data_IF_359076141359
#
_entry.id   IF_359076141359
#
_cell.length_a   1.000
_cell.length_b   1.000
_cell.length_c   1.000
_cell.angle_alpha   90.00
_cell.angle_beta   90.00
_cell.angle_gamma   90.00
#
_symmetry.space_group_name_H-M   'P 1'
#
loop_
_entity.id
_entity.type
_entity.pdbx_description
1 polymer ?
#
# COMPACT_ATOMS: atom_id res chain seq x y z
N UNK A 1 20.72 6.52 4.23
CA UNK A 1 19.66 6.02 5.24
C UNK A 1 20.54 4.94 6.04
N UNK A 2 20.69 5.29 7.71
CA UNK A 2 21.61 4.29 8.13
C UNK A 2 21.02 3.02 8.13
N UNK A 3 21.56 2.10 8.16
CA UNK A 3 21.38 0.51 8.22
C UNK A 3 20.90 0.29 9.76
N UNK A 4 19.51 -0.68 9.71
CA UNK A 4 19.07 -0.55 11.10
C UNK A 4 20.03 -2.08 11.58
N UNK A 5 19.77 -1.46 13.28
CA UNK A 5 20.29 -2.31 13.80
C UNK A 5 20.20 -3.71 13.98
N UNK A 6 19.00 -4.61 13.57
CA UNK A 6 18.64 -5.55 12.98
C UNK A 6 18.14 -5.19 11.30
N UNK A 7 19.10 -5.84 10.56
CA UNK A 7 18.97 -5.77 9.39
C UNK A 7 18.67 -7.20 8.79
N UNK A 8 18.93 -7.98 9.25
CA UNK A 8 18.10 -9.29 8.63
C UNK A 8 16.90 -9.16 7.54
N UNK A 9 15.95 -8.56 8.02
CA UNK A 9 14.96 -8.67 6.49
C UNK A 9 15.35 -8.00 5.32
N UNK A 10 16.36 -7.35 5.64
CA UNK A 10 16.69 -6.46 4.53
C UNK A 10 18.43 -6.92 3.70
N UNK A 11 18.89 -8.12 4.57
CA UNK A 11 19.61 -9.03 4.10
C UNK A 11 19.08 -10.22 3.01
N UNK A 12 18.29 -10.81 3.51
CA UNK A 12 17.23 -11.53 2.83
C UNK A 12 16.58 -11.10 1.91
N UNK A 13 16.44 -9.69 1.69
CA UNK A 13 15.51 -9.43 0.55
C UNK A 13 16.55 -9.02 -0.31
N UNK A 14 17.66 -8.42 -0.15
CA UNK A 14 18.78 -8.35 -1.22
C UNK A 14 20.01 -9.19 -1.47
N UNK A 15 19.19 -10.92 -0.99
CA UNK A 15 19.69 -11.98 -0.73
C UNK A 15 21.42 -12.49 -0.43
N UNK A 16 21.83 -11.46 0.49
CA UNK A 16 22.58 -11.58 1.18
C UNK A 16 22.54 -12.93 2.18
N UNK A 17 23.64 -13.25 3.04
CA UNK A 17 23.66 -14.13 4.28
C UNK A 17 22.80 -13.87 5.02
N UNK A 18 22.18 -14.64 6.05
CA UNK A 18 21.29 -14.63 6.94
C UNK A 18 21.63 -15.93 8.00
N UNK A 19 21.80 -15.68 9.20
CA UNK A 19 21.96 -16.69 10.14
C UNK A 19 20.26 -17.40 10.44
N UNK A 20 19.69 -16.48 10.28
CA UNK A 20 18.12 -16.83 10.84
C UNK A 20 17.46 -16.52 9.43
N UNK A 21 16.23 -17.03 9.23
CA UNK A 21 14.78 -16.52 8.11
C UNK A 21 14.04 -15.59 9.23
N UNK A 22 14.21 -14.47 8.76
CA UNK A 22 13.59 -12.96 9.50
C UNK A 22 12.44 -13.28 9.16
N UNK A 23 11.60 -12.63 10.32
CA UNK A 23 9.94 -12.96 10.18
C UNK A 23 9.39 -11.73 10.49
N UNK A 24 8.16 -11.24 9.97
CA UNK A 24 7.34 -10.24 9.93
C UNK A 24 5.69 -10.62 9.61
N UNK A 25 5.15 -9.84 9.84
CA UNK A 25 3.65 -10.78 9.73
C UNK A 25 2.24 -9.61 9.31
N UNK A 26 1.30 -10.01 7.95
CA UNK A 26 0.61 -9.26 7.42
C UNK A 26 -0.09 -8.68 8.34
N UNK A 27 -0.79 -7.53 8.17
CA UNK A 27 -1.58 -6.74 9.46
C UNK A 27 -0.97 -7.24 10.91
N UNK A 28 0.32 -7.22 11.32
CA UNK A 28 0.82 -7.03 12.47
C UNK A 28 0.27 -6.39 13.40
N UNK A 29 -0.23 -5.15 13.03
CA UNK A 29 -1.05 -3.90 13.84
C UNK A 29 -2.60 -4.33 13.39
N UNK A 30 -3.25 -4.93 14.51
CA UNK A 30 -4.66 -5.15 14.42
C UNK A 30 -4.88 -5.17 15.46
N UNK A 31 -6.60 -6.16 15.70
CA UNK A 31 -7.88 -6.01 16.39
C UNK A 31 -7.50 -6.64 17.48
N UNK A 32 -6.45 -7.88 16.87
CA UNK A 32 -6.21 -8.96 18.01
C UNK A 32 -5.32 -8.21 19.39
N UNK A 33 -4.69 -7.24 19.26
CA UNK A 33 -4.17 -6.59 20.23
C UNK A 33 -4.45 -5.61 21.02
N UNK A 34 -5.13 -5.99 21.97
CA UNK A 34 -6.15 -5.26 23.00
C UNK A 34 -5.46 -3.34 22.93
N UNK A 35 -4.23 -2.81 22.64
CA UNK A 35 -3.79 -1.47 22.64
C UNK A 35 -4.05 -0.84 21.54
N UNK A 36 -4.06 -1.69 20.16
CA UNK A 36 -4.36 -1.15 19.10
C UNK A 36 -5.98 -0.96 19.23
N UNK A 37 -7.10 -1.53 19.72
CA UNK A 37 -8.34 -1.57 19.67
C UNK A 37 -8.29 -0.34 20.96
N UNK A 38 -7.98 0.11 21.86
CA UNK A 38 -7.54 1.32 22.55
C UNK A 38 -7.40 2.64 21.53
N UNK A 39 -6.50 2.18 20.68
CA UNK A 39 -5.95 3.53 19.97
C UNK A 39 -6.77 3.88 18.80
N UNK A 40 -7.38 2.88 18.53
CA UNK A 40 -8.42 3.42 17.46
C UNK A 40 -9.57 3.33 17.99
N UNK A 41 -10.03 3.11 19.06
CA UNK A 41 -11.19 3.79 19.99
C UNK A 41 -11.20 5.45 20.19
N UNK A 42 -9.68 5.78 20.48
CA UNK A 42 -9.42 7.17 20.78
C UNK A 42 -9.34 7.68 19.37
N UNK A 43 -9.16 7.24 18.13
CA UNK A 43 -9.23 7.60 16.74
C UNK A 43 -10.82 8.15 16.16
N UNK A 44 -11.39 7.23 16.65
CA UNK A 44 -13.25 7.19 16.34
C UNK A 44 -13.62 6.45 15.46
N UNK A 45 -12.78 6.85 14.21
CA UNK A 45 -12.85 5.74 12.70
C UNK A 45 -11.89 5.41 12.10
N UNK A 46 -11.71 4.50 11.06
CA UNK A 46 -10.49 3.76 10.88
C UNK A 46 -10.21 5.16 9.96
N UNK A 47 -10.49 6.28 9.21
CA UNK A 47 -9.90 6.91 8.57
C UNK A 47 -9.18 7.91 9.26
N UNK A 48 -9.94 8.01 10.31
CA UNK A 48 -9.29 9.09 11.26
C UNK A 48 -8.07 8.75 11.93
N UNK A 49 -7.97 7.03 12.26
CA UNK A 49 -6.61 6.27 12.52
C UNK A 49 -5.55 6.22 11.82
N UNK A 50 -5.61 6.09 9.88
CA UNK A 50 -4.70 6.11 9.38
C UNK A 50 -4.65 7.83 8.73
N UNK A 51 -5.18 8.65 8.54
CA UNK A 51 -4.85 10.14 8.42
C UNK A 51 -4.54 10.76 9.84
N UNK A 52 -4.17 10.37 10.75
CA UNK A 52 -3.23 10.81 11.74
C UNK A 52 -2.00 10.33 11.62
N UNK A 53 -0.67 11.03 11.30
CA UNK A 53 0.41 10.57 11.48
C UNK A 53 0.84 9.75 13.25
N UNK A 54 0.37 10.20 14.11
CA UNK A 54 0.80 10.03 15.65
C UNK A 54 0.41 8.81 15.94
N UNK A 55 -1.32 8.63 15.47
CA UNK A 55 -2.09 6.89 15.98
C UNK A 55 -1.09 6.37 14.47
N UNK A 56 -1.01 6.58 13.65
CA UNK A 56 -0.65 5.70 12.51
C UNK A 56 1.37 5.37 13.43
N UNK A 57 1.56 6.00 13.70
CA UNK A 57 2.92 5.31 14.44
C UNK A 57 3.02 4.69 15.61
N UNK A 58 2.09 4.96 16.63
CA UNK A 58 1.70 4.52 17.62
C UNK A 58 1.14 2.76 17.38
N UNK A 59 0.42 2.75 16.53
CA UNK A 59 -0.21 1.43 15.91
C UNK A 59 0.51 0.56 15.42
N UNK A 60 1.65 1.08 14.59
CA UNK A 60 3.00 0.84 14.09
C UNK A 60 3.85 0.08 14.97
N UNK A 61 4.03 0.84 16.15
CA UNK A 61 5.00 0.41 16.90
C UNK A 61 4.29 -0.79 17.87
N UNK A 62 3.06 -1.02 18.60
CA UNK A 62 2.23 -2.08 19.57
C UNK A 62 3.04 -3.55 19.08
N UNK A 63 2.71 -4.12 17.79
CA UNK A 63 3.13 -5.41 17.82
C UNK A 63 4.93 -5.36 17.38
N UNK A 64 5.50 -4.75 17.86
CA UNK A 64 6.97 -4.97 17.93
C UNK A 64 7.63 -4.53 19.36
N UNK A 65 6.71 -3.98 20.07
CA UNK A 65 7.10 -3.95 21.94
C UNK A 65 6.43 -5.72 22.37
N UNK A 66 5.30 -6.12 21.26
CA UNK A 66 4.85 -7.69 21.99
C UNK A 66 5.85 -8.73 21.45
N UNK A 67 6.26 -8.51 20.27
CA UNK A 67 6.96 -9.28 19.77
C UNK A 67 8.05 -8.92 18.62
N UNK A 68 8.76 -10.70 18.71
CA UNK A 68 10.39 -10.19 17.71
C UNK A 68 10.05 -10.56 16.41
N UNK A 69 9.88 -9.02 16.16
CA UNK A 69 9.65 -8.91 14.46
C UNK A 69 11.04 -8.35 13.97
N UNK A 70 11.25 -8.66 12.97
CA UNK A 70 12.57 -8.39 11.90
C UNK A 70 12.44 -7.30 10.95
N UNK A 71 10.74 -6.94 10.79
CA UNK A 71 10.48 -5.87 10.22
C UNK A 71 9.21 -4.83 10.97
N UNK A 72 9.05 -3.57 11.00
CA UNK A 72 8.03 -3.30 11.05
C UNK A 72 7.46 -2.55 9.43
N UNK A 73 6.13 -2.95 9.24
CA UNK A 73 5.25 -1.99 8.14
C UNK A 73 4.26 -0.87 8.59
N UNK A 74 4.33 0.01 7.68
CA UNK A 74 3.68 0.98 7.88
C UNK A 74 2.24 0.95 8.40
N UNK A 75 1.48 1.78 9.00
CA UNK A 75 0.07 1.26 9.49
C UNK A 75 -0.61 2.37 8.23
N UNK A 76 -1.37 2.01 6.77
CA UNK A 76 -2.34 2.56 6.35
C UNK A 76 -3.46 1.59 5.96
N UNK A 77 -3.71 2.28 4.67
CA UNK A 77 -4.98 1.34 3.81
C UNK A 77 -4.18 1.35 2.20
N UNK A 78 -4.79 0.46 1.66
CA UNK A 78 -4.14 0.42 0.05
C UNK A 78 -4.82 1.43 -0.98
N UNK A 79 -6.39 1.82 -0.25
CA UNK A 79 -7.28 2.45 -0.84
C UNK A 79 -7.03 4.40 -0.82
N UNK A 80 -6.26 4.52 0.09
CA UNK A 80 -5.75 5.86 0.34
C UNK A 80 -5.15 6.27 -0.57
N UNK A 81 -4.40 5.97 -2.20
CA UNK A 81 -4.02 5.95 -3.25
C UNK A 81 -5.68 6.53 -4.37
N UNK A 82 -6.74 5.56 -4.77
CA UNK A 82 -7.91 5.78 -4.76
C UNK A 82 -8.65 7.14 -4.09
N UNK A 83 -8.54 7.28 -2.79
CA UNK A 83 -9.17 8.24 -1.85
C UNK A 83 -8.81 9.88 -2.18
N UNK A 84 -7.23 9.57 -2.94
CA UNK A 84 -6.85 10.66 -2.99
C UNK A 84 -6.97 11.67 -4.67
N UNK A 85 -7.54 10.18 -5.10
CA UNK A 85 -7.39 10.37 -6.44
C UNK A 85 -9.22 10.96 -6.69
N UNK A 86 -9.95 11.44 -5.65
CA UNK A 86 -11.20 11.70 -5.51
C UNK A 86 -12.13 10.88 -5.57
N UNK A 87 -12.56 9.75 -5.35
CA UNK A 87 -12.87 8.84 -5.56
C UNK A 87 -14.35 8.78 -4.02
N UNK A 88 -13.19 9.32 -2.57
CA UNK A 88 -14.21 9.32 -1.87
C UNK A 88 -14.53 8.30 -0.98
N UNK A 89 -13.59 7.99 -0.43
CA UNK A 89 -13.22 6.42 0.67
C UNK A 89 -14.28 6.88 1.80
N UNK A 90 -14.78 5.40 2.17
CA UNK A 90 -15.73 5.33 3.48
C UNK A 90 -15.36 4.05 3.79
N UNK A 91 -15.85 3.86 5.22
CA UNK A 91 -16.15 2.92 5.26
C UNK A 91 -17.31 2.42 6.51
N UNK A 92 -18.20 1.48 6.34
CA UNK A 92 -20.09 1.01 6.52
C UNK A 92 -19.31 0.03 7.63
N UNK A 93 -20.42 -0.04 8.66
CA UNK A 93 -20.01 -0.98 9.83
C UNK A 93 -20.62 -2.64 8.89
N UNK A 94 -19.47 -3.67 9.31
CA UNK A 94 -19.51 -4.61 8.60
C UNK A 94 -19.58 -4.86 7.05
N UNK A 95 -19.52 -3.93 6.52
CA UNK A 95 -19.46 -4.16 4.89
C UNK A 95 -17.94 -3.70 4.47
N UNK A 96 -16.86 -3.21 4.97
CA UNK A 96 -15.55 -2.68 4.56
C UNK A 96 -15.72 -1.49 3.77
N UNK A 97 -14.64 -1.45 2.61
CA UNK A 97 -14.49 -0.31 2.40
C UNK A 97 -15.03 0.25 1.45
N UNK A 98 -15.31 1.39 1.14
CA UNK A 98 -17.03 1.58 -0.15
C UNK A 98 -15.83 3.37 -0.59
N UNK A 99 -16.45 3.31 -1.87
CA UNK A 99 -16.62 4.50 -3.07
C UNK A 99 -17.42 5.04 -2.83
N UNK A 100 -17.24 6.65 -2.59
CA UNK A 100 -18.85 7.34 -2.96
C UNK A 100 -19.07 7.78 -4.61
N UNK A 101 -17.58 7.63 -5.48
CA UNK A 101 -17.58 8.07 -6.68
C UNK A 101 -16.68 7.02 -7.34
N UNK A 102 -17.55 5.97 -7.62
CA UNK A 102 -16.37 4.59 -8.19
C UNK A 102 -16.37 4.78 -9.85
N UNK A 103 -15.67 4.59 -10.44
CA UNK A 103 -15.74 4.62 -11.66
C UNK A 103 -16.71 3.57 -12.60
N UNK A 104 -17.58 4.85 -12.99
CA UNK A 104 -18.74 3.98 -13.93
C UNK A 104 -18.65 4.03 -14.99
N UNK A 105 -18.38 5.20 -15.76
CA UNK A 105 -18.30 6.15 -16.91
C UNK A 105 -16.96 6.09 -17.73
N UNK A 106 -17.06 6.90 -19.52
CA UNK A 106 -15.69 7.14 -19.72
C UNK A 106 -15.13 8.23 -19.20
N UNK A 107 -15.91 9.60 -18.89
CA UNK A 107 -15.80 10.57 -18.75
C UNK A 107 -15.05 10.47 -17.73
N UNK A 108 -15.59 10.10 -16.29
CA UNK A 108 -14.47 9.94 -15.28
C UNK A 108 -13.30 9.15 -15.07
N UNK A 109 -13.21 8.08 -16.05
CA UNK A 109 -11.85 7.27 -16.14
C UNK A 109 -11.25 8.11 -17.11
N UNK A 110 -11.48 8.99 -17.71
CA UNK A 110 -10.55 9.49 -19.05
C UNK A 110 -9.92 10.91 -18.05
N UNK A 111 -10.73 10.90 -16.92
CA UNK A 111 -10.39 12.38 -16.16
C UNK A 111 -9.80 12.23 -15.18
N UNK A 112 -9.39 10.90 -14.90
CA UNK A 112 -8.66 10.36 -13.67
C UNK A 112 -7.37 11.02 -13.69
N UNK A 113 -6.81 11.55 -12.32
CA UNK A 113 -5.62 12.14 -12.27
C UNK A 113 -5.06 11.52 -11.33
N UNK A 114 -3.52 12.08 -11.75
CA UNK A 114 -2.25 11.27 -10.67
C UNK A 114 -2.38 12.13 -9.81
N UNK A 115 -2.43 11.88 -8.11
CA UNK A 115 -2.87 12.50 -7.24
C UNK A 115 -0.94 12.99 -6.36
N UNK A 116 -0.93 14.19 -6.45
CA UNK A 116 0.32 14.57 -5.62
C UNK A 116 0.81 14.18 -4.03
N UNK A 117 1.52 13.14 -3.75
CA UNK A 117 2.00 12.25 -2.77
C UNK A 117 2.02 13.30 -1.74
N UNK A 118 2.68 14.89 -2.19
CA UNK A 118 3.15 15.43 -0.89
C UNK A 118 1.95 16.58 -0.71
N UNK A 119 0.67 16.55 -1.24
CA UNK A 119 -0.43 17.03 -0.96
C UNK A 119 -1.52 16.13 -0.25
N UNK A 120 -2.28 15.45 -1.54
CA UNK A 120 -3.61 14.56 -1.09
C UNK A 120 -3.34 13.38 -0.31
N UNK A 121 -1.60 12.89 0.07
CA UNK A 121 -1.58 11.72 0.43
C UNK A 121 -0.26 12.02 1.70
N UNK A 122 -0.01 13.74 1.83
CA UNK A 122 0.57 14.15 2.93
C UNK A 122 0.59 13.37 4.64
N UNK A 123 -0.38 12.91 4.91
CA UNK A 123 -0.61 12.39 5.93
C UNK A 123 0.32 10.93 6.35
N UNK A 124 0.16 10.08 5.00
CA UNK A 124 0.84 8.92 5.23
C UNK A 124 2.34 9.23 4.99
N UNK A 125 2.94 9.94 4.17
CA UNK A 125 4.76 10.26 4.19
C UNK A 125 5.09 10.90 5.24
N UNK A 126 4.33 11.67 6.83
CA UNK A 126 4.53 12.39 7.37
C UNK A 126 4.53 11.09 8.44
N UNK A 127 3.33 10.32 8.56
CA UNK A 127 3.19 9.11 9.42
C UNK A 127 4.97 7.94 9.00
N UNK A 128 5.45 7.73 8.10
CA UNK A 128 6.31 7.33 7.31
C UNK A 128 7.71 7.91 8.17
N UNK A 129 7.85 9.15 8.09
CA UNK A 129 8.88 10.06 8.61
C UNK A 129 8.70 9.56 10.31
N UNK A 130 7.66 9.24 11.20
CA UNK A 130 7.58 9.68 12.35
C UNK A 130 7.68 8.72 12.50
N UNK A 131 7.13 7.57 12.64
CA UNK A 131 7.63 5.70 12.88
C UNK A 131 9.05 5.80 12.54
N UNK A 132 10.21 6.32 11.43
CA UNK A 132 11.27 5.92 11.36
C UNK A 132 12.10 6.25 12.18
N UNK A 133 11.66 7.79 12.77
CA UNK A 133 12.24 8.29 14.14
C UNK A 133 12.09 7.61 15.36
N UNK A 134 10.77 7.29 15.34
CA UNK A 134 10.29 6.48 16.52
C UNK A 134 10.94 4.86 16.97
N UNK A 135 11.12 4.27 15.20
CA UNK A 135 11.34 2.92 15.56
C UNK A 135 13.19 3.07 15.97
N UNK A 136 13.99 4.35 16.28
CA UNK A 136 15.43 4.75 16.34
C UNK A 136 16.27 3.80 15.68
N UNK A 137 16.20 3.50 14.21
CA UNK A 137 16.95 2.53 13.72
C UNK A 137 17.24 0.90 14.05
N UNK A 138 16.41 0.33 15.07
CA UNK A 138 15.99 -0.74 15.61
C UNK A 138 15.58 -1.90 14.55
N UNK A 139 14.99 -1.94 13.83
CA UNK A 139 14.58 -2.54 12.71
C UNK A 139 13.86 -1.76 11.58
N UNK A 140 14.12 -2.19 10.29
CA UNK A 140 13.83 -1.63 9.12
C UNK A 140 12.07 -1.61 8.64
N UNK A 141 11.46 -0.13 8.15
CA UNK A 141 10.41 0.10 8.10
C UNK A 141 9.95 0.11 6.47
N UNK A 142 8.82 -1.25 6.05
CA UNK A 142 8.33 -1.20 5.01
C UNK A 142 7.47 -0.60 4.86
N UNK A 143 7.32 0.37 3.43
CA UNK A 143 6.07 1.32 3.14
C UNK A 143 5.12 0.20 2.15
N UNK A 144 4.21 0.61 1.32
CA UNK A 144 3.35 -0.02 0.60
C UNK A 144 2.65 0.83 -0.10
N UNK A 145 1.86 -0.33 -0.83
CA UNK A 145 0.63 0.37 -1.62
C UNK A 145 -0.21 -1.32 -1.90
N UNK A 146 -1.40 -0.68 -2.52
CA UNK A 146 -1.64 -1.85 -3.39
C UNK A 146 -1.09 -1.81 -5.15
N UNK A 147 -1.56 -2.64 -5.93
CA UNK A 147 -1.03 -2.77 -7.39
C UNK A 147 -1.89 -2.49 -7.90
N UNK A 148 -1.71 -1.96 -8.94
CA UNK A 148 -2.79 -1.07 -9.95
C UNK A 148 -3.87 -2.05 -10.20
N UNK A 149 -3.95 -3.20 -10.48
CA UNK A 149 -4.90 -3.91 -10.65
C UNK A 149 -5.88 -3.89 -9.61
N UNK A 150 -5.23 -4.66 -7.90
CA UNK A 150 -6.30 -4.15 -6.90
C UNK A 150 -6.94 -2.92 -6.70
N UNK A 151 -6.49 -2.09 -6.79
CA UNK A 151 -6.56 -0.83 -7.17
C UNK A 151 -7.81 -0.39 -8.02
N UNK A 152 -7.49 -1.09 -8.89
CA UNK A 152 -8.52 -0.47 -9.74
C UNK A 152 -9.94 -1.71 -9.47
N UNK A 153 -9.75 -2.85 -9.01
CA UNK A 153 -11.09 -3.29 -8.68
C UNK A 153 -12.05 -2.89 -7.65
N UNK A 154 -11.37 -2.34 -6.69
CA UNK A 154 -12.16 -1.23 -5.50
C UNK A 154 -12.82 -0.18 -6.58
N UNK A 155 -11.51 0.81 -7.07
CA UNK A 155 -12.25 1.49 -8.26
C UNK A 155 -13.52 1.44 -8.89
N UNK A 156 -13.76 0.40 -9.88
CA UNK A 156 -14.53 -0.12 -10.49
C UNK A 156 -15.70 -0.42 -10.27
N UNK A 157 -15.25 -1.73 -9.16
CA UNK A 157 -16.93 -1.73 -8.07
C UNK A 157 -17.38 -1.26 -6.97
N UNK A 158 -16.58 -0.68 -6.49
CA UNK A 158 -16.96 0.79 -5.61
C UNK A 158 -17.16 0.13 -4.48
N UNK A 159 -16.34 -1.08 -3.96
CA UNK A 159 -16.08 -1.60 -2.48
C UNK A 159 -15.55 -3.28 -2.71
N UNK A 160 -15.56 -3.98 -1.79
CA UNK A 160 -15.62 -5.60 -1.79
C UNK A 160 -16.70 -6.06 -2.85
N UNK A 161 -16.39 -7.39 -3.54
CA UNK A 161 -16.97 -7.77 -4.72
C UNK A 161 -16.46 -9.23 -4.57
N UNK A 162 -17.44 -10.39 -4.66
CA UNK A 162 -17.37 -11.79 -4.38
C UNK A 162 -16.80 -12.36 -6.19
N UNK A 163 -17.44 -11.63 -7.27
CA UNK A 163 -17.58 -11.89 -8.70
C UNK A 163 -16.45 -11.29 -9.37
N UNK A 164 -16.26 -10.13 -8.96
CA UNK A 164 -15.42 -8.84 -9.64
C UNK A 164 -16.56 -8.56 -11.22
N UNK A 165 -17.38 -9.05 -11.60
CA UNK A 165 -17.98 -8.94 -12.49
C UNK A 165 -18.13 -7.54 -13.10
N UNK A 166 -18.26 -6.65 -12.92
CA UNK A 166 -18.12 -5.11 -13.39
C UNK A 166 -16.64 -5.25 -14.27
N UNK A 167 -15.50 -5.31 -13.12
CA UNK A 167 -14.38 -5.08 -13.83
C UNK A 167 -13.75 -5.96 -14.66
N UNK A 168 -14.40 -7.49 -14.43
CA UNK A 168 -14.08 -8.33 -15.49
C UNK A 168 -15.09 -7.77 -16.74
N UNK A 169 -15.86 -7.75 -16.65
CA UNK A 169 -16.81 -7.16 -17.84
C UNK A 169 -15.95 -6.58 -18.73
N UNK A 170 -15.46 -4.97 -18.41
CA UNK A 170 -14.60 -4.22 -18.82
C UNK A 170 -13.33 -4.41 -19.31
N UNK A 171 -12.65 -5.52 -18.75
CA UNK A 171 -11.78 -6.31 -19.85
C UNK A 171 -11.88 -6.52 -20.61
N UNK A 172 -13.28 -7.31 -21.16
CA UNK A 172 -13.39 -7.53 -22.82
C UNK A 172 -13.83 -7.01 -23.30
N UNK A 173 -14.65 -5.96 -22.69
CA UNK A 173 -15.74 -4.83 -23.56
C UNK A 173 -14.96 -3.24 -23.66
N UNK A 174 -14.26 -2.72 -22.85
CA UNK A 174 -13.63 -2.05 -22.88
C UNK A 174 -12.31 -1.59 -22.65
N UNK A 175 -11.34 -2.81 -23.03
CA UNK A 175 -9.93 -2.61 -22.40
C UNK A 175 -8.85 -1.50 -22.42
N UNK A 176 -9.23 -0.53 -23.69
CA UNK A 176 -8.83 1.16 -23.24
C UNK A 176 -9.14 1.51 -22.56
N UNK A 177 -9.97 1.71 -21.17
CA UNK A 177 -10.72 2.28 -20.47
C UNK A 177 -9.62 1.55 -19.23
N UNK A 178 -9.80 0.34 -19.36
CA UNK A 178 -9.38 -0.46 -18.32
C UNK A 178 -7.68 -0.36 -18.01
N UNK A 179 -7.23 -0.03 -19.45
CA UNK A 179 -5.17 0.23 -19.40
C UNK A 179 -5.93 1.74 -19.14
N UNK A 180 -6.23 2.38 -19.19
CA UNK A 180 -6.57 3.73 -19.09
C UNK A 180 -5.96 3.99 -17.15
N UNK A 181 -6.90 3.26 -16.54
CA UNK A 181 -7.01 2.99 -15.40
C UNK A 181 -5.64 2.71 -14.73
N UNK A 182 -4.91 1.43 -14.73
CA UNK A 182 -4.28 0.94 -14.96
C UNK A 182 -2.67 1.90 -15.12
N UNK A 183 -3.05 2.49 -15.94
CA UNK A 183 -1.85 3.52 -16.10
C UNK A 183 -1.79 4.70 -15.43
N UNK A 184 -2.60 5.16 -15.07
CA UNK A 184 -2.68 6.44 -14.04
C UNK A 184 -2.40 5.69 -12.54
N UNK A 185 -3.21 4.77 -12.33
CA UNK A 185 -2.90 4.01 -10.87
C UNK A 185 -1.45 3.87 -11.06
N UNK A 186 -0.46 2.82 -11.64
CA UNK A 186 0.50 2.59 -12.22
C UNK A 186 1.71 3.78 -11.63
N UNK A 187 1.03 4.97 -12.47
CA UNK A 187 2.12 6.36 -12.10
C UNK A 187 2.07 7.11 -10.69
N UNK A 188 0.67 6.81 -9.93
CA UNK A 188 0.45 7.05 -8.73
C UNK A 188 1.32 6.15 -8.06
N UNK A 189 1.07 5.02 -8.11
CA UNK A 189 1.31 4.13 -6.96
C UNK A 189 3.51 4.19 -7.32
N UNK A 190 4.19 4.52 -8.63
CA UNK A 190 5.01 4.87 -8.11
C UNK A 190 5.62 6.25 -7.66
N UNK A 191 4.99 7.42 -7.61
CA UNK A 191 5.03 8.53 -6.93
C UNK A 191 5.24 8.13 -5.84
N UNK A 192 3.88 7.46 -5.45
CA UNK A 192 3.28 7.37 -3.48
C UNK A 192 4.52 6.48 -3.45
N UNK A 193 5.01 5.45 -3.68
CA UNK A 193 6.14 4.42 -3.00
C UNK A 193 7.45 5.21 -2.96
N UNK A 194 7.83 6.65 -3.92
CA UNK A 194 8.59 7.03 -4.09
C UNK A 194 8.88 7.80 -3.01
N UNK A 195 7.66 8.76 -2.73
CA UNK A 195 7.32 9.60 -1.65
C UNK A 195 7.43 9.05 0.15
N UNK A 196 7.10 7.60 -0.11
CA UNK A 196 7.63 7.00 1.19
C UNK A 196 9.14 6.50 1.30
N UNK A 197 9.48 6.00 0.11
CA UNK A 197 11.17 5.91 -0.13
C UNK A 197 11.48 7.06 0.67
N UNK A 198 11.25 8.38 0.09
CA UNK A 198 11.89 9.89 0.85
C UNK A 198 11.67 9.82 1.99
N UNK A 199 11.08 9.57 2.56
CA UNK A 199 10.34 9.64 3.86
C UNK A 199 11.46 8.97 4.85
N UNK A 200 11.86 7.38 4.35
CA UNK A 200 12.69 6.65 5.22
C UNK A 200 12.36 5.13 4.78
N UNK A 201 11.00 4.84 4.11
CA UNK A 201 11.08 3.41 3.93
C UNK A 201 12.14 2.68 3.38
N UNK A 202 12.51 1.86 4.18
CA UNK A 202 13.61 1.19 3.35
C UNK A 202 13.51 -0.31 2.94
N UNK A 203 12.08 -0.74 2.83
CA UNK A 203 11.77 -1.62 1.64
C UNK A 203 10.35 -1.21 1.08
N UNK A 204 9.55 -1.70 0.41
CA UNK A 204 8.80 -1.07 0.01
C UNK A 204 7.59 -2.50 -0.57
N UNK A 205 6.76 -2.70 -0.38
CA UNK A 205 5.70 -4.01 -1.11
C UNK A 205 4.50 -3.04 -1.65
N UNK A 206 4.22 -4.21 -2.90
CA UNK A 206 2.97 -4.19 -3.67
C UNK A 206 1.94 -5.23 -3.20
N UNK A 207 0.80 -4.72 -2.97
CA UNK A 207 0.03 -6.03 -2.60
C UNK A 207 -1.40 -6.14 -3.85
N UNK A 208 -1.18 -7.28 -4.84
CA UNK A 208 -1.55 -7.48 -5.43
C UNK A 208 -2.99 -8.58 -5.33
N UNK A 209 -3.42 -8.30 -4.26
CA UNK A 209 -4.44 -9.10 -3.29
C UNK A 209 -5.21 -9.90 -4.30
N UNK A 210 -5.81 -9.34 -5.45
CA UNK A 210 -6.76 -9.71 -6.10
C UNK A 210 -6.01 -10.53 -7.72
N UNK A 211 -4.79 -10.52 -7.64
CA UNK A 211 -4.32 -10.70 -8.85
C UNK A 211 -5.12 -12.29 -9.46
N UNK A 212 -5.05 -13.27 -8.37
CA UNK A 212 -5.63 -14.63 -8.19
C UNK A 212 -6.83 -14.71 -9.09
N UNK A 213 -7.78 -13.45 -9.40
CA UNK A 213 -9.49 -13.61 -10.12
C UNK A 213 -8.66 -13.77 -11.12
N UNK A 214 -7.76 -13.25 -11.95
CA UNK A 214 -7.51 -13.13 -13.55
C UNK A 214 -6.93 -14.47 -13.72
N UNK A 215 -7.51 -14.52 -15.10
CA UNK A 215 -6.26 -15.91 -15.65
C UNK A 215 -5.38 -15.45 -15.99
N UNK A 216 -4.68 -16.74 -16.53
CA UNK A 216 -2.99 -16.41 -17.04
C UNK A 216 -2.46 -15.38 -17.71
N UNK A 217 -3.18 -15.28 -18.79
CA UNK A 217 -3.38 -14.12 -20.15
C UNK A 217 -3.58 -12.82 -19.48
N UNK A 218 -4.94 -12.65 -18.84
CA UNK A 218 -4.97 -11.74 -18.24
C UNK A 218 -4.32 -10.97 -17.06
N UNK A 219 -3.64 -11.97 -16.39
CA UNK A 219 -2.39 -11.64 -15.14
C UNK A 219 -1.45 -10.51 -15.79
N UNK A 220 -1.10 -11.71 -17.10
CA UNK A 220 0.26 -10.36 -17.23
C UNK A 220 -0.36 -9.40 -17.82
N UNK A 221 -1.24 -9.35 -18.58
CA UNK A 221 -1.87 -8.25 -19.64
C UNK A 221 -2.17 -6.98 -18.47
N UNK A 222 -2.92 -7.11 -17.57
CA UNK A 222 -3.82 -6.31 -16.26
C UNK A 222 -2.95 -6.29 -15.20
N UNK A 223 -2.61 -6.96 -14.75
CA UNK A 223 -1.69 -6.94 -13.60
C UNK A 223 0.37 -7.05 -13.45
N UNK A 224 0.49 -7.93 -14.08
CA UNK A 224 2.00 -8.76 -13.84
C UNK A 224 2.52 -7.37 -14.55
N UNK A 225 2.20 -6.82 -16.36
CA UNK A 225 3.12 -5.82 -16.56
C UNK A 225 3.45 -4.46 -16.12
N UNK A 226 1.84 -3.90 -15.45
CA UNK A 226 1.64 -2.91 -15.07
C UNK A 226 2.68 -2.55 -13.29
N UNK A 227 2.63 -4.21 -12.63
CA UNK A 227 3.63 -4.19 -11.35
C UNK A 227 5.02 -4.28 -11.58
N UNK A 228 5.59 -4.74 -13.24
CA UNK A 228 6.77 -4.61 -13.36
C UNK A 228 7.14 -2.95 -13.75
N UNK A 229 6.12 -2.09 -14.27
CA UNK A 229 6.66 -0.49 -14.58
C UNK A 229 6.90 0.27 -13.46
N UNK A 230 5.89 -0.22 -12.21
CA UNK A 230 6.05 0.23 -10.71
C UNK A 230 7.68 -0.18 -10.26
N UNK A 231 8.00 -1.34 -10.47
CA UNK A 231 9.47 -1.92 -9.86
C UNK A 231 10.66 -1.56 -10.53
N UNK A 232 10.31 -1.12 -11.73
CA UNK A 232 11.44 -0.12 -12.90
C UNK A 232 11.74 1.21 -12.18
N UNK A 233 10.33 1.72 -11.97
CA UNK A 233 10.31 3.43 -11.50
C UNK A 233 10.64 3.75 -10.15
N UNK A 234 10.61 2.64 -9.64
CA UNK A 234 11.20 2.98 -7.89
C UNK A 234 12.84 3.29 -7.47
N UNK A 235 12.54 3.74 -6.98
CA UNK A 235 14.04 4.19 -6.31
C UNK A 235 14.75 3.20 -5.61
N UNK A 236 15.40 2.78 -6.49
CA UNK A 236 16.73 1.91 -6.21
C UNK A 236 17.34 1.97 -4.97
N UNK A 237 17.61 2.92 -4.93
CA UNK A 237 18.22 3.23 -4.06
C UNK A 237 18.68 4.58 -3.64
N UNK A 238 18.70 4.86 -2.05
CA UNK A 238 18.33 6.32 -1.57
C UNK A 238 18.79 6.98 -0.16
N UNK A 239 19.71 7.98 -0.64
CA UNK A 239 20.52 8.16 0.90
C UNK A 239 21.07 7.14 1.14
N UNK A 240 22.32 6.42 0.27
CA UNK A 240 23.27 5.73 0.36
C UNK A 240 22.65 4.11 0.69
N UNK A 241 21.67 3.78 0.64
CA UNK A 241 21.07 2.64 0.97
C UNK A 241 20.10 1.91 -0.45
N UNK A 242 21.03 0.33 -0.42
CA UNK A 242 19.90 -0.37 -1.80
C UNK A 242 18.39 -0.13 -0.74
N UNK A 243 16.87 -0.09 -1.78
CA UNK A 243 16.04 0.14 -1.44
C UNK A 243 14.93 -1.30 -2.24
N UNK A 244 15.16 -2.48 -1.73
CA UNK A 244 14.22 -3.63 -2.33
C UNK A 244 13.18 -3.43 -1.89
N UNK A 245 12.41 -4.33 -3.32
CA UNK A 245 10.64 -3.95 -3.19
C UNK A 245 10.32 -5.77 -3.64
N UNK A 246 9.03 -5.96 -2.82
CA UNK A 246 8.30 -7.06 -2.60
C UNK A 246 7.44 -7.08 -3.22
N UNK A 247 6.64 -7.99 -4.23
CA UNK A 247 5.41 -7.96 -4.74
C UNK A 247 4.72 -9.27 -4.18
N UNK A 248 3.24 -9.22 -3.88
CA UNK A 248 2.41 -10.40 -3.20
C UNK A 248 1.25 -10.54 -4.08
N UNK A 249 1.38 -11.68 -4.76
CA UNK A 249 0.28 -12.05 -5.51
C UNK A 249 -0.71 -13.22 -5.21
#
# INVERSE_FOLDING_TARGET
>A
MSRPRNDLFLRALLKEPTETTPVWLMRQAGRYLPEYRETRKRAGSFLSLCKNPAYACEVTLQPLARYDLDAAILFSDILTVPDAMGLGLYFSEGEGPKFERPLRDEWEIRNLCVPDPHDQLRYVIDAVAEIRRALDNSVPLIGFSGSPWTLACYMVEGGASDDYARIKTMLYDRPDLMHKILEVTTESVIQYLNAQIEAGAQAVMIFDSWGGVLAEAAFHEFSLNYMKRIVAGLHKEWGGARIPSIVFT
#
